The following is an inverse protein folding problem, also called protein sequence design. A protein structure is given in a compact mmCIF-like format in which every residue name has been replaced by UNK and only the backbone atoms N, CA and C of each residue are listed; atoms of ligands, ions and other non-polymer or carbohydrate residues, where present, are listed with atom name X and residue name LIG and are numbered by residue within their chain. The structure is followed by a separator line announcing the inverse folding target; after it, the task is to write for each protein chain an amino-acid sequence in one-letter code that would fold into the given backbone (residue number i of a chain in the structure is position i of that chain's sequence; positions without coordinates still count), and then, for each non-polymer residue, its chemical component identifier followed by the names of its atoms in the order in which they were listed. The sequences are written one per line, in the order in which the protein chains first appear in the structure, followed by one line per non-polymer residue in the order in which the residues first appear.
data_IF_020956868031
#
_entry.id   IF_020956868031
#
_cell.length_a   1.000
_cell.length_b   1.000
_cell.length_c   1.000
_cell.angle_alpha   90.00
_cell.angle_beta   90.00
_cell.angle_gamma   90.00
#
_symmetry.space_group_name_H-M   'P 1'
#
loop_
_entity.id
_entity.type
_entity.pdbx_description
1 polymer ?
#
# COMPACT_ATOMS: atom_id res chain seq x y z
N UNK A 1 3.24 18.38 -19.22
CA UNK A 1 4.35 17.21 -19.41
C UNK A 1 5.00 16.87 -17.97
N UNK A 2 4.94 17.44 -17.02
CA UNK A 2 5.32 17.24 -16.24
C UNK A 2 4.11 16.17 -14.92
N UNK A 3 2.68 16.09 -15.66
CA UNK A 3 1.53 14.88 -15.25
C UNK A 3 2.68 13.68 -15.41
N UNK A 4 2.69 13.36 -16.88
CA UNK A 4 2.97 12.80 -17.08
C UNK A 4 4.41 11.56 -16.58
N UNK A 5 5.40 12.62 -16.38
CA UNK A 5 6.49 12.07 -16.12
C UNK A 5 6.70 11.68 -14.58
N UNK A 6 5.39 11.85 -13.78
CA UNK A 6 5.39 11.76 -12.44
C UNK A 6 4.62 10.71 -11.78
N UNK A 7 3.05 10.44 -12.92
CA UNK A 7 2.58 9.09 -13.08
C UNK A 7 3.52 8.00 -13.46
N UNK A 8 4.97 8.22 -14.35
CA UNK A 8 5.36 6.93 -14.52
C UNK A 8 6.60 6.57 -13.38
N UNK A 9 6.84 7.82 -12.94
CA UNK A 9 7.61 7.60 -11.63
C UNK A 9 7.02 7.12 -10.57
N UNK A 10 5.79 6.95 -10.69
CA UNK A 10 5.22 6.31 -9.54
C UNK A 10 4.35 5.23 -9.78
N UNK A 11 4.56 4.72 -10.94
CA UNK A 11 3.81 2.94 -11.35
C UNK A 11 4.17 1.87 -10.43
N UNK A 12 6.10 2.05 -10.36
CA UNK A 12 7.06 1.14 -9.54
C UNK A 12 6.47 0.98 -8.29
N UNK A 13 6.44 2.53 -7.70
CA UNK A 13 6.48 2.70 -6.11
C UNK A 13 4.94 1.99 -5.76
N UNK A 14 4.13 2.51 -6.83
CA UNK A 14 2.35 2.01 -6.23
C UNK A 14 2.13 0.30 -6.43
N UNK A 15 3.23 -0.14 -7.30
CA UNK A 15 2.73 -1.70 -7.58
C UNK A 15 4.15 -2.59 -6.45
N UNK A 16 4.98 -1.73 -6.20
CA UNK A 16 5.35 -2.11 -4.96
C UNK A 16 4.67 -2.24 -3.48
N UNK A 17 4.20 -0.97 -3.50
CA UNK A 17 3.22 -0.98 -2.18
C UNK A 17 2.08 -2.05 -2.11
N UNK A 18 1.47 -1.83 -2.92
CA UNK A 18 0.22 -3.03 -3.48
C UNK A 18 0.74 -4.47 -3.34
N UNK A 19 1.73 -4.62 -3.65
CA UNK A 19 2.54 -6.45 -3.48
C UNK A 19 2.67 -6.28 -1.27
N UNK A 20 3.19 -5.49 -1.15
CA UNK A 20 2.80 -5.34 0.20
C UNK A 20 1.64 -5.54 0.83
N UNK A 21 0.40 -4.84 0.57
CA UNK A 21 -0.71 -5.12 0.87
C UNK A 21 -1.09 -6.36 0.56
N UNK A 22 -0.55 -7.25 -0.50
CA UNK A 22 -1.11 -8.78 -0.47
C UNK A 22 -0.38 -9.33 0.44
N UNK A 23 0.99 -9.14 0.87
CA UNK A 23 1.69 -10.04 1.86
C UNK A 23 0.93 -9.75 2.92
N UNK A 24 0.88 -8.65 3.33
CA UNK A 24 -0.22 -8.51 4.58
C UNK A 24 -1.13 -9.37 4.50
N UNK A 25 -2.30 -9.12 3.91
CA UNK A 25 -3.59 -10.28 3.63
C UNK A 25 -3.12 -11.43 3.95
N UNK A 26 -2.41 -11.77 3.36
CA UNK A 26 -1.74 -13.59 3.47
C UNK A 26 -1.27 -13.90 4.97
N UNK A 27 -1.09 -12.95 4.73
CA UNK A 27 -0.36 -12.94 6.54
C UNK A 27 -1.15 -13.19 7.88
N UNK A 28 -2.35 -12.33 7.78
CA UNK A 28 -3.09 -11.94 8.57
C UNK A 28 -4.14 -13.57 8.36
N UNK A 29 -4.24 -13.69 7.16
CA UNK A 29 -5.44 -15.16 6.94
C UNK A 29 -4.43 -16.13 7.90
N UNK A 30 -3.33 -16.27 7.75
CA UNK A 30 -2.70 -17.62 8.41
C UNK A 30 -2.01 -17.47 9.81
N UNK A 31 -2.21 -16.06 10.19
CA UNK A 31 -2.17 -15.86 11.28
C UNK A 31 -2.89 -16.36 12.57
N UNK A 32 -2.98 -16.65 13.98
CA UNK A 32 -3.83 -17.83 15.42
C UNK A 32 -3.30 -16.63 16.18
N UNK A 33 -2.24 -15.78 16.23
CA UNK A 33 -2.12 -14.50 17.14
C UNK A 33 -2.83 -13.05 17.39
N UNK A 34 -3.84 -13.62 18.05
CA UNK A 34 -4.83 -12.01 18.23
C UNK A 34 -3.89 -10.71 18.14
N UNK A 35 -2.62 -10.73 19.05
CA UNK A 35 -1.87 -9.39 19.32
C UNK A 35 -1.30 -9.14 17.66
N UNK A 36 -0.51 -9.89 17.42
CA UNK A 36 -0.05 -10.31 15.81
C UNK A 36 -0.53 -10.03 14.73
N UNK A 37 -2.33 -10.12 14.79
CA UNK A 37 -3.15 -10.45 13.86
C UNK A 37 -3.45 -8.54 14.48
N UNK A 38 -3.83 -7.70 15.15
CA UNK A 38 -3.93 -6.64 15.81
C UNK A 38 -2.94 -5.90 14.99
N UNK A 39 -1.33 -6.16 14.91
CA UNK A 39 -0.11 -5.24 14.64
C UNK A 39 -0.55 -5.16 12.90
N UNK A 40 -0.79 -6.48 12.12
CA UNK A 40 -1.02 -6.66 11.07
C UNK A 40 -1.77 -5.87 10.61
N UNK A 41 -3.12 -5.59 10.97
CA UNK A 41 -4.21 -4.19 10.76
C UNK A 41 -3.72 -2.61 11.00
N UNK A 42 -2.98 -2.51 11.70
CA UNK A 42 -2.23 -1.25 12.37
C UNK A 42 -1.14 -1.09 10.89
N UNK A 43 -0.30 -2.01 10.46
CA UNK A 43 0.49 -1.62 9.26
C UNK A 43 -0.24 -2.06 8.00
N UNK A 44 -1.62 -2.54 7.81
CA UNK A 44 -2.21 -2.44 6.67
C UNK A 44 -3.29 -1.57 6.47
N UNK A 45 -3.50 -0.68 7.85
CA UNK A 45 -4.11 0.59 7.40
C UNK A 45 -2.69 1.18 7.06
N UNK A 46 -1.71 1.53 7.62
CA UNK A 46 -0.98 2.29 7.13
C UNK A 46 -0.42 2.20 6.05
N UNK A 47 -0.44 1.29 5.45
CA UNK A 47 0.40 0.64 4.18
C UNK A 47 -1.10 1.21 2.80
N UNK A 48 -1.99 1.08 3.75
CA UNK A 48 -3.64 1.67 2.73
C UNK A 48 -3.45 3.30 2.51
N UNK A 49 -3.37 3.89 3.21
CA UNK A 49 -3.28 5.47 3.22
C UNK A 49 -1.73 5.78 2.13
N UNK A 50 -0.92 4.65 2.34
CA UNK A 50 0.90 5.51 1.18
C UNK A 50 -0.25 5.17 0.40
N UNK A 51 -1.16 3.64 -0.25
CA UNK A 51 -1.45 3.45 -1.87
C UNK A 51 -2.33 4.64 -2.29
N UNK A 52 -3.51 5.15 -1.10
CA UNK A 52 -4.11 6.37 -1.62
C UNK A 52 -3.53 7.40 -1.64
N UNK A 53 -2.74 7.77 -1.34
CA UNK A 53 -1.50 8.91 -1.38
C UNK A 53 -0.91 8.76 -2.61
N UNK A 54 -0.49 8.25 -2.97
CA UNK A 54 0.36 7.70 -4.22
C UNK A 54 -0.71 8.12 -5.39
N UNK A 55 -1.53 7.38 -5.49
CA UNK A 55 -3.13 7.51 -6.31
C UNK A 55 -3.63 8.69 -6.45
N UNK A 56 -3.87 9.51 -5.37
CA UNK A 56 -3.61 11.16 -5.31
C UNK A 56 -2.92 11.46 -6.29
N UNK A 57 -1.49 11.39 -5.77
CA UNK A 57 -0.25 12.31 -6.28
C UNK A 57 -0.29 12.07 -7.89
N UNK A 58 -0.83 10.34 -8.20
CA UNK A 58 -0.86 10.09 -9.85
C UNK A 58 -2.36 10.59 -10.69
N UNK A 59 -3.20 11.44 -9.79
CA UNK A 59 -4.24 12.11 -10.28
C UNK A 59 -4.16 13.79 -10.33
N UNK A 60 -3.11 13.93 -9.68
CA UNK A 60 -2.64 15.56 -9.32
C UNK A 60 -3.77 15.88 -8.53
N UNK A 61 -3.93 15.29 -7.64
CA UNK A 61 -4.65 16.02 -6.21
C UNK A 61 -3.40 16.13 -5.19
#
# INVERSE_FOLDING_TARGET
MANKEMVLSLEVPRMKVNRVLTLLSVWQEANQDEETAHMIDVVFAMVSDAVKAIDSAMEGK
#
